data_IF_175636656546
#
_entry.id   IF_175636656546
#
_cell.length_a   1.000
_cell.length_b   1.000
_cell.length_c   1.000
_cell.angle_alpha   90.00
_cell.angle_beta   90.00
_cell.angle_gamma   90.00
#
_symmetry.space_group_name_H-M   'P 1'
#
loop_
_entity.id
_entity.type
_entity.pdbx_description
1 polymer ?
#
# COMPACT_ATOMS: atom_id res chain seq x y z
N UNK A 1 -1.41 4.62 -3.34
CA UNK A 1 -2.53 5.22 -3.00
C UNK A 1 -1.82 5.86 -1.72
N UNK A 2 -0.90 5.10 -1.08
CA UNK A 2 -0.58 5.82 0.09
C UNK A 2 0.55 7.17 -0.17
N UNK A 3 0.32 7.90 -0.70
CA UNK A 3 1.06 8.87 -1.11
C UNK A 3 0.19 9.83 -1.31
N UNK A 4 -1.05 10.05 -1.87
CA UNK A 4 -2.14 10.75 -1.94
C UNK A 4 -2.60 11.70 -0.81
N UNK A 5 -2.38 10.88 0.95
CA UNK A 5 -3.01 11.53 1.77
C UNK A 5 -4.92 11.33 1.96
N UNK A 6 -4.84 11.10 3.21
CA UNK A 6 -6.33 11.13 3.44
C UNK A 6 -7.41 12.03 3.20
N UNK A 7 -6.64 13.74 2.63
CA UNK A 7 -7.45 14.90 2.58
C UNK A 7 -7.64 14.99 0.92
N UNK A 8 -7.15 13.71 0.89
CA UNK A 8 -6.92 13.88 -1.45
C UNK A 8 -8.04 12.17 -1.67
N UNK A 9 -8.35 11.55 -1.28
CA UNK A 9 -8.72 10.33 -1.23
C UNK A 9 -10.11 10.16 -1.77
N UNK A 10 -11.00 11.14 -1.50
CA UNK A 10 -12.60 11.95 -2.60
C UNK A 10 -11.99 12.10 -4.01
N UNK A 11 -10.99 12.81 -4.53
CA UNK A 11 -10.57 13.48 -5.16
C UNK A 11 -9.88 12.67 -6.07
N UNK A 12 -9.16 11.43 -5.86
CA UNK A 12 -8.04 10.10 -6.50
C UNK A 12 -9.47 9.28 -6.58
N UNK A 13 -10.98 8.87 -5.95
CA UNK A 13 -11.73 8.42 -6.65
C UNK A 13 -12.65 8.75 -7.69
N UNK A 14 -12.64 10.31 -7.65
CA UNK A 14 -13.50 11.54 -8.58
C UNK A 14 -12.78 10.47 -9.98
N UNK A 15 -11.23 10.82 -10.35
CA UNK A 15 -10.23 10.72 -11.30
C UNK A 15 -10.42 9.14 -11.63
N UNK A 16 -10.53 8.51 -11.06
CA UNK A 16 -10.17 7.48 -11.33
C UNK A 16 -11.76 6.68 -12.02
N UNK A 17 -12.65 7.54 -11.41
CA UNK A 17 -14.36 7.41 -12.02
C UNK A 17 -14.31 8.08 -13.48
N UNK A 18 -13.86 9.29 -13.74
CA UNK A 18 -13.58 10.16 -14.72
C UNK A 18 -13.18 9.16 -15.95
N UNK A 19 -11.91 8.10 -16.01
CA UNK A 19 -11.09 8.03 -16.50
C UNK A 19 -11.68 5.91 -17.03
N UNK A 20 -12.74 5.54 -15.90
CA UNK A 20 -12.97 4.33 -16.24
C UNK A 20 -13.84 4.50 -17.60
N UNK A 21 -14.14 3.61 -18.53
CA UNK A 21 -15.01 3.32 -19.01
C UNK A 21 -16.53 2.93 -18.13
N UNK A 22 -17.34 2.71 -18.75
CA UNK A 22 -18.79 2.32 -18.19
C UNK A 22 -19.03 0.80 -17.49
N UNK A 23 -18.38 -0.15 -18.30
CA UNK A 23 -18.62 -1.01 -18.04
C UNK A 23 -16.83 -1.57 -17.40
N UNK A 24 -15.91 -0.67 -17.15
CA UNK A 24 -14.87 -1.11 -16.78
C UNK A 24 -14.55 -1.33 -15.27
N UNK A 25 -13.33 -2.24 -15.33
CA UNK A 25 -12.74 -2.64 -13.74
C UNK A 25 -11.79 -1.62 -13.56
N UNK A 26 -12.14 -1.69 -11.68
CA UNK A 26 -10.81 -0.82 -11.11
C UNK A 26 -10.21 -1.71 -10.10
N UNK A 27 -8.81 -1.82 -10.12
CA UNK A 27 -8.45 -2.54 -9.33
C UNK A 27 -7.62 -1.91 -7.99
N UNK A 28 -7.89 -1.27 -7.15
CA UNK A 28 -6.80 -1.13 -6.23
C UNK A 28 -5.80 -1.53 -5.13
N UNK A 29 -4.50 -1.60 -5.58
CA UNK A 29 -3.11 -2.85 -4.99
C UNK A 29 -2.74 -1.57 -3.86
N UNK A 30 -2.62 -1.16 -2.70
CA UNK A 30 -2.57 -0.22 -1.59
C UNK A 30 -2.42 -1.39 -0.43
N UNK A 31 -0.92 -0.53 0.42
CA UNK A 31 -0.89 -0.88 2.03
C UNK A 31 -1.56 -0.16 2.26
N UNK A 32 -2.33 -0.92 3.45
CA UNK A 32 -3.07 0.03 4.68
C UNK A 32 -3.04 -0.45 5.70
N UNK A 33 -3.83 0.25 6.80
CA UNK A 33 -3.40 0.33 8.53
C UNK A 33 -4.89 -0.02 8.76
N UNK A 34 -4.59 -0.90 9.65
CA UNK A 34 -5.95 -1.42 10.66
C UNK A 34 -6.75 -0.34 11.15
N UNK A 35 -6.42 0.81 11.58
CA UNK A 35 -6.97 2.04 12.41
C UNK A 35 -6.74 3.29 11.31
N UNK A 36 -8.00 3.89 11.72
CA UNK A 36 -7.90 5.08 11.21
C UNK A 36 -7.66 5.99 12.09
N UNK A 37 -6.79 6.68 11.90
CA UNK A 37 -5.69 7.76 12.24
C UNK A 37 -5.14 8.47 10.77
N UNK A 38 -4.28 9.82 11.32
CA UNK A 38 -3.28 10.39 10.33
C UNK A 38 -1.51 10.21 10.63
N UNK A 39 -1.97 8.73 11.54
CA UNK A 39 -0.53 8.92 12.13
C UNK A 39 0.49 8.18 11.24
N UNK A 40 1.59 8.75 10.86
CA UNK A 40 2.68 8.54 10.27
C UNK A 40 3.84 8.19 11.11
N UNK A 41 4.39 6.94 10.71
CA UNK A 41 6.00 6.40 11.41
C UNK A 41 6.35 7.85 11.57
N UNK A 42 7.33 8.67 12.56
CA UNK A 42 8.02 9.69 12.65
C UNK A 42 8.99 9.73 11.63
N UNK A 43 9.85 8.13 11.63
CA UNK A 43 11.21 7.51 11.22
C UNK A 43 10.82 7.60 9.92
N UNK A 44 10.05 6.77 9.49
CA UNK A 44 9.87 6.40 7.74
C UNK A 44 9.15 7.66 7.48
N UNK A 45 8.80 8.72 8.06
CA UNK A 45 8.30 10.14 7.40
C UNK A 45 9.39 10.62 6.94
N UNK A 46 10.42 10.59 8.09
CA UNK A 46 11.75 11.30 7.68
C UNK A 46 12.86 11.18 7.09
N UNK A 47 12.76 9.55 6.51
CA UNK A 47 13.96 9.19 6.05
C UNK A 47 13.53 8.59 4.97
N UNK A 48 12.12 7.90 4.59
CA UNK A 48 12.28 6.97 3.61
C UNK A 48 10.58 7.68 2.55
N UNK A 49 9.58 7.62 3.50
CA UNK A 49 8.75 8.51 2.67
C UNK A 49 7.95 9.40 3.27
N UNK A 50 8.09 10.27 2.94
CA UNK A 50 7.77 11.85 2.85
C UNK A 50 6.46 12.15 2.36
N UNK A 51 5.55 12.28 3.10
CA UNK A 51 3.80 12.27 2.65
C UNK A 51 3.50 10.93 2.69
N UNK A 52 3.98 9.69 3.27
CA UNK A 52 3.66 8.74 3.04
C UNK A 52 1.96 8.40 4.35
N UNK A 53 0.97 7.78 4.34
CA UNK A 53 0.00 8.21 4.88
C UNK A 53 -0.77 6.74 4.88
N UNK A 54 -1.06 5.95 5.50
CA UNK A 54 -1.65 4.46 4.96
C UNK A 54 -3.14 4.79 5.36
N UNK A 55 -3.92 4.32 4.37
CA UNK A 55 -5.63 4.21 4.05
C UNK A 55 -6.16 3.14 6.13
N UNK A 56 -6.98 3.74 6.08
CA UNK A 56 -7.81 2.21 6.55
C UNK A 56 -8.86 1.92 5.65
N UNK A 57 -9.34 0.63 6.03
CA UNK A 57 -10.42 0.11 5.08
C UNK A 57 -11.81 1.28 5.08
N UNK A 58 -12.00 2.07 6.53
CA UNK A 58 -13.36 2.99 6.39
C UNK A 58 -12.45 4.00 5.39
N UNK A 59 -11.74 4.38 5.26
CA UNK A 59 -11.20 5.91 4.67
C UNK A 59 -11.35 5.55 3.63
N UNK A 60 -11.31 4.45 2.39
CA UNK A 60 -11.23 3.60 1.21
C UNK A 60 -12.67 3.38 1.28
N UNK A 61 -13.39 3.12 1.91
CA UNK A 61 -14.85 2.77 1.58
C UNK A 61 -15.72 4.08 1.45
N UNK A 62 -15.51 5.25 2.64
CA UNK A 62 -15.91 6.23 3.12
C UNK A 62 -15.82 7.26 1.36
N UNK A 63 -14.29 7.05 0.57
CA UNK A 63 -13.92 7.67 -0.23
C UNK A 63 -14.31 7.13 -1.32
N UNK A 64 -15.26 5.74 -1.73
CA UNK A 64 -15.21 5.08 -2.95
C UNK A 64 -16.44 5.22 -2.92
N UNK A 65 -17.43 4.99 -1.76
CA UNK A 65 -18.74 4.75 -1.79
C UNK A 65 -19.83 5.21 -2.74
N UNK A 66 -19.56 6.64 -3.12
CA UNK A 66 -20.48 7.28 -4.26
C UNK A 66 -20.15 6.95 -5.75
N UNK A 67 -18.74 6.54 -6.06
CA UNK A 67 -18.29 6.25 -7.15
C UNK A 67 -18.57 4.82 -7.70
N UNK A 68 -18.33 3.99 -6.90
CA UNK A 68 -18.31 2.21 -7.41
C UNK A 68 -18.88 1.35 -6.18
N UNK A 69 -19.18 0.33 -6.60
CA UNK A 69 -19.48 -0.81 -6.15
C UNK A 69 -18.28 -1.74 -5.45
N UNK A 70 -17.77 -2.05 -3.98
CA UNK A 70 -16.84 -2.81 -4.03
C UNK A 70 -17.21 -4.59 -4.01
N UNK A 71 -16.62 -4.81 -5.15
CA UNK A 71 -17.24 -6.18 -5.79
C UNK A 71 -15.83 -7.41 -4.64
N UNK A 72 -14.66 -7.03 -4.09
CA UNK A 72 -13.98 -7.96 -3.88
C UNK A 72 -12.61 -6.90 -2.88
N UNK A 73 -12.28 -7.94 -1.85
CA UNK A 73 -11.27 -7.26 -0.80
C UNK A 73 -10.14 -8.10 -0.27
N UNK A 74 -9.08 -8.84 -0.96
CA UNK A 74 -7.98 -9.59 -0.44
C UNK A 74 -7.05 -9.00 0.29
N UNK A 75 -7.16 -9.55 1.11
CA UNK A 75 -5.77 -9.06 2.28
C UNK A 75 -4.72 -10.21 2.32
N UNK A 76 -3.23 -9.89 1.37
CA UNK A 76 -2.36 -10.87 1.60
C UNK A 76 -1.07 -10.39 2.52
N UNK A 77 -1.53 -9.33 3.61
CA UNK A 77 -0.59 -8.64 3.91
C UNK A 77 1.06 -9.16 4.66
N UNK A 78 0.58 -10.76 5.21
CA UNK A 78 1.68 -11.53 5.52
C UNK A 78 2.42 -12.15 4.35
N UNK A 79 2.50 -11.95 3.01
CA UNK A 79 3.61 -12.19 1.78
C UNK A 79 3.99 -10.97 1.59
N UNK A 80 4.35 -9.96 1.99
CA UNK A 80 4.27 -8.89 2.23
C UNK A 80 5.74 -8.60 2.59
N UNK A 81 5.70 -9.32 4.19
CA UNK A 81 7.12 -9.95 4.95
C UNK A 81 8.29 -10.68 4.01
N UNK A 82 7.48 -11.83 3.80
CA UNK A 82 8.10 -12.50 2.82
C UNK A 82 8.86 -11.55 1.08
N UNK A 83 8.10 -10.40 1.25
CA UNK A 83 8.55 -9.51 -0.36
C UNK A 83 9.69 -8.97 0.52
N UNK A 84 9.24 -8.03 1.95
CA UNK A 84 10.75 -7.39 2.06
C UNK A 84 12.00 -8.27 2.77
N UNK A 85 11.66 -9.38 3.13
CA UNK A 85 12.82 -10.02 3.72
C UNK A 85 13.67 -10.58 2.37
N UNK A 86 13.05 -10.72 1.00
CA UNK A 86 13.62 -11.38 -0.06
C UNK A 86 14.29 -10.21 -0.45
N UNK A 87 14.12 -9.07 -0.28
CA UNK A 87 14.39 -7.58 -0.77
C UNK A 87 15.59 -7.17 0.58
N UNK A 88 15.72 -7.50 1.60
CA UNK A 88 16.72 -7.15 2.11
C UNK A 88 17.73 -8.25 2.29
N UNK A 89 17.34 -9.46 2.01
CA UNK A 89 18.62 -10.63 1.68
C UNK A 89 19.36 -9.77 0.20
N UNK A 90 18.58 -9.80 -1.24
CA UNK A 90 19.29 -9.25 -2.20
C UNK A 90 19.74 -8.03 -2.35
N UNK A 91 19.37 -7.28 -1.17
CA UNK A 91 20.09 -5.83 -0.97
C UNK A 91 21.36 -6.17 -0.16
N UNK A 92 21.59 -6.82 0.93
CA UNK A 92 23.22 -7.29 1.63
C UNK A 92 23.91 -8.06 0.70
N UNK A 93 23.62 -8.97 -0.48
CA UNK A 93 24.25 -9.59 -1.58
C UNK A 93 24.62 -8.66 -2.33
N UNK A 94 23.62 -7.71 -2.83
CA UNK A 94 24.65 -6.84 -3.97
C UNK A 94 25.48 -5.38 -3.11
N UNK A 95 25.36 -5.16 -1.79
CA UNK A 95 26.10 -4.35 -1.21
C UNK A 95 27.12 -4.07 -1.17
N UNK A 96 28.21 -4.70 -1.70
CA UNK A 96 29.47 -4.78 -2.33
C UNK A 96 29.59 -3.79 -3.41
N UNK A 97 28.90 -3.87 -4.48
CA UNK A 97 28.94 -3.73 -5.77
C UNK A 97 27.99 -2.19 -5.77
N UNK A 98 27.37 -1.97 -4.79
CA UNK A 98 26.82 -0.81 -4.76
C UNK A 98 27.80 0.42 -3.64
N UNK A 99 28.62 0.12 -2.74
CA UNK A 99 28.98 0.07 -1.90
C UNK A 99 29.68 1.82 -1.62
N UNK A 100 30.26 1.77 -3.12
CA UNK A 100 31.13 3.41 -3.64
C UNK A 100 30.19 4.39 -3.68
N UNK A 101 28.80 4.06 -4.11
CA UNK A 101 27.65 5.10 -4.28
C UNK A 101 27.07 5.43 -2.90
N UNK A 102 27.07 4.97 -1.65
CA UNK A 102 26.38 5.18 -0.49
C UNK A 102 27.10 4.73 0.82
N UNK A 103 27.19 5.40 1.83
CA UNK A 103 27.74 4.95 2.90
C UNK A 103 27.12 4.10 3.63
N UNK A 104 28.12 3.94 4.73
CA UNK A 104 27.30 3.03 5.45
C UNK A 104 26.23 3.24 6.62
N UNK A 105 25.96 4.17 7.10
CA UNK A 105 24.92 5.02 7.69
C UNK A 105 23.55 4.85 6.79
N UNK A 106 23.82 4.86 5.70
CA UNK A 106 22.54 4.62 4.73
C UNK A 106 22.66 3.27 4.54
N UNK A 107 23.84 2.47 4.42
CA UNK A 107 23.34 0.45 4.41
C UNK A 107 22.38 0.40 5.88
N UNK A 108 22.75 0.85 7.15
CA UNK A 108 22.05 0.62 8.53
C UNK A 108 20.66 1.11 8.30
N UNK A 109 20.25 2.52 7.86
CA UNK A 109 19.03 2.74 7.46
C UNK A 109 18.26 2.51 6.76
N UNK A 110 18.53 2.01 5.39
CA UNK A 110 17.56 0.82 4.98
C UNK A 110 17.89 -0.51 5.22
N UNK A 111 18.73 -0.89 5.90
CA UNK A 111 18.70 -2.30 6.54
C UNK A 111 17.27 -2.28 7.64
N UNK A 112 17.36 -1.30 8.42
CA UNK A 112 16.46 -1.16 9.16
C UNK A 112 14.93 -0.96 8.52
N UNK A 113 14.90 -0.11 7.45
CA UNK A 113 13.44 0.20 6.93
C UNK A 113 13.00 -1.24 6.49
N UNK A 114 13.91 -2.26 5.61
CA UNK A 114 13.24 -3.06 4.75
C UNK A 114 12.59 -4.35 6.22
N UNK A 115 13.74 -4.46 7.67
CA UNK A 115 13.31 -5.50 8.33
C UNK A 115 12.30 -5.11 9.71
N UNK A 116 12.22 -3.48 9.82
CA UNK A 116 10.97 -3.08 10.64
C UNK A 116 9.99 -3.45 10.01
N UNK A 117 9.36 -2.48 8.50
CA UNK A 117 8.40 -2.94 7.97
C UNK A 117 7.93 -4.59 7.78
N UNK A 118 8.85 -5.36 7.37
CA UNK A 118 8.60 -6.66 7.36
C UNK A 118 8.08 -6.94 8.92
N UNK A 119 8.69 -6.57 10.03
CA UNK A 119 8.16 -7.36 11.47
C UNK A 119 6.93 -6.13 11.43
N UNK A 120 6.08 -5.29 10.85
CA UNK A 120 5.10 -4.64 10.39
C UNK A 120 3.99 -5.24 9.97
N UNK A 121 4.53 -5.83 8.93
CA UNK A 121 3.31 -6.54 8.29
C UNK A 121 3.30 -8.26 8.93
N UNK A 122 4.59 -8.72 9.50
CA UNK A 122 4.71 -10.02 10.16
C UNK A 122 3.55 -9.94 11.24
N UNK A 123 3.69 -8.89 12.17
CA UNK A 123 2.97 -8.43 13.28
C UNK A 123 1.64 -8.52 12.83
N UNK A 124 1.10 -8.22 11.84
CA UNK A 124 -0.14 -7.73 11.42
C UNK A 124 -0.94 -6.66 11.82
N UNK A 125 0.31 -5.90 11.70
CA UNK A 125 -0.03 -4.22 12.47
C UNK A 125 -0.22 -3.30 10.84
N UNK A 126 0.29 -3.30 9.92
CA UNK A 126 -0.02 -3.11 8.65
C UNK A 126 -0.73 -4.27 7.71
N UNK A 127 -1.47 -3.94 6.52
CA UNK A 127 -1.66 -4.39 5.67
C UNK A 127 -1.35 -4.14 4.37
N UNK A 128 -1.57 -5.50 3.10
CA UNK A 128 -1.55 -4.98 1.88
C UNK A 128 -3.05 -5.66 1.24
N UNK A 129 -3.82 -5.07 0.96
CA UNK A 129 -4.61 -4.98 -0.25
C UNK A 129 -4.87 -4.80 -1.38
N UNK A 130 -5.87 -5.59 -2.47
CA UNK A 130 -6.35 -5.73 -3.53
C UNK A 130 -8.06 -5.73 -3.14
N UNK A 131 -7.85 -4.44 -4.02
CA UNK A 131 -9.68 -4.06 -3.70
C UNK A 131 -10.29 -3.84 -5.17
N UNK A 132 -11.08 -4.63 -5.36
CA UNK A 132 -11.49 -4.44 -6.97
C UNK A 132 -13.31 -4.08 -7.01
N UNK A 133 -13.63 -2.79 -7.89
CA UNK A 133 -14.53 -1.73 -7.84
C UNK A 133 -14.82 -1.96 -9.07
N UNK A 134 -16.19 -1.86 -10.03
CA UNK A 134 -16.84 -1.74 -10.66
C UNK A 134 -18.09 -0.47 -10.50
N UNK A 135 -19.44 -0.56 -11.53
CA UNK A 135 -20.05 0.70 -11.25
C UNK A 135 -21.33 -0.44 -11.14
N UNK A 136 -20.95 -1.46 -10.85
CA UNK A 136 -22.23 -2.96 -10.57
C UNK A 136 -22.12 -3.25 -12.00
N UNK A 137 -21.53 -4.14 -11.91
CA UNK A 137 -21.28 -5.32 -13.32
C UNK A 137 -22.82 -6.17 -13.40
N UNK A 138 -23.23 -6.16 -14.23
CA UNK A 138 -24.34 -7.30 -14.13
C UNK A 138 -23.97 -8.87 -13.83
N UNK A 139 -25.16 -9.44 -13.21
CA UNK A 139 -24.36 -11.14 -12.70
C UNK A 139 -23.28 -10.53 -11.84
N UNK A 140 -22.54 -9.71 -11.22
CA UNK A 140 -21.73 -9.71 -10.58
C UNK A 140 -20.05 -10.89 -10.87
N UNK A 141 -19.09 -10.37 -10.57
CA UNK A 141 -17.56 -10.55 -10.65
C UNK A 141 -17.24 -11.44 -9.32
N UNK A 142 -16.94 -12.51 -10.37
CA UNK A 142 -16.15 -13.85 -9.94
C UNK A 142 -14.74 -13.71 -9.35
N UNK A 143 -14.43 -12.91 -8.36
CA UNK A 143 -12.53 -12.63 -8.98
C UNK A 143 -12.00 -14.43 -7.82
N UNK A 144 -11.04 -14.64 -9.09
CA UNK A 144 -10.13 -15.73 -8.35
C UNK A 144 -9.22 -15.38 -7.27
N UNK A 145 -9.35 -16.47 -6.61
CA UNK A 145 -8.55 -17.05 -5.18
C UNK A 145 -6.90 -17.74 -5.69
#
# INVERSE_FOLDING_TARGET
FEHVGPKNYNTYFEVVDRNLKPDGLFLLHTIGSKKTDHNVDPWINKYIFPNGCLPSVRQIAEASESHFVMEDWHNFGADYDTTLMAWHERFINAWPEIAGNYNERFKRMFSYYLNACAGAFRARDIQLWQVVFTRGVENGLRVPR
#
